data_IF_665792210952
#
_entry.id   IF_665792210952
#
_cell.length_a   1.000
_cell.length_b   1.000
_cell.length_c   1.000
_cell.angle_alpha   90.00
_cell.angle_beta   90.00
_cell.angle_gamma   90.00
#
_symmetry.space_group_name_H-M   'P 1'
#
loop_
_entity.id
_entity.type
_entity.pdbx_description
1 polymer ?
#
# COMPACT_ATOMS: atom_id res chain seq x y z
N UNK A 1 11.48 -4.77 10.20
CA UNK A 1 10.76 -3.55 10.35
C UNK A 1 9.44 -4.08 9.94
N UNK A 2 8.31 -3.08 10.38
CA UNK A 2 6.75 -2.78 10.12
C UNK A 2 7.24 -1.07 9.50
N UNK A 3 6.26 -1.05 8.12
CA UNK A 3 5.81 0.26 7.70
C UNK A 3 4.36 0.12 7.70
N UNK A 4 3.73 1.43 8.09
CA UNK A 4 2.19 1.19 7.93
C UNK A 4 1.87 2.68 7.17
N UNK A 5 1.71 2.13 6.09
CA UNK A 5 1.40 3.50 4.99
C UNK A 5 -0.16 3.93 5.11
N UNK A 6 -0.37 5.30 5.32
CA UNK A 6 -1.58 5.85 5.30
C UNK A 6 -2.30 6.53 4.19
N UNK A 7 -2.93 6.03 3.22
CA UNK A 7 -3.05 6.68 1.92
C UNK A 7 -4.56 6.58 1.86
N UNK A 8 -5.18 7.63 2.45
CA UNK A 8 -6.34 8.40 2.18
C UNK A 8 -6.88 8.99 0.67
N UNK A 9 -8.11 8.38 -0.07
CA UNK A 9 -8.56 8.81 -1.00
C UNK A 9 -8.89 7.93 -1.78
N UNK A 10 -9.15 8.07 -3.22
CA UNK A 10 -9.98 6.98 -4.37
C UNK A 10 -8.97 5.84 -4.53
N UNK A 11 -9.09 5.10 -5.52
CA UNK A 11 -8.64 4.39 -6.78
C UNK A 11 -7.17 4.88 -7.13
N UNK A 12 -7.26 6.10 -8.07
CA UNK A 12 -6.56 6.95 -8.46
C UNK A 12 -5.07 7.62 -7.60
N UNK A 13 -5.32 7.64 -6.29
CA UNK A 13 -4.53 8.17 -5.62
C UNK A 13 -3.42 6.72 -4.90
N UNK A 14 -4.29 5.63 -4.96
CA UNK A 14 -3.77 4.37 -4.78
C UNK A 14 -2.98 3.76 -5.80
N UNK A 15 -3.16 4.02 -6.83
CA UNK A 15 -2.53 3.53 -8.63
C UNK A 15 -1.23 4.34 -8.29
N UNK A 16 -1.05 5.79 -8.32
CA UNK A 16 -0.25 6.94 -8.07
C UNK A 16 1.23 6.47 -6.83
N UNK A 17 0.23 5.95 -5.94
CA UNK A 17 1.39 5.22 -4.72
C UNK A 17 2.13 4.24 -4.94
N UNK A 18 1.49 3.36 -5.69
CA UNK A 18 2.49 2.38 -5.97
C UNK A 18 3.49 1.84 -6.07
N UNK A 19 4.24 3.00 -6.95
CA UNK A 19 5.67 3.09 -6.89
C UNK A 19 6.64 3.20 -5.79
N UNK A 20 6.19 4.63 -4.86
CA UNK A 20 6.41 4.41 -3.51
C UNK A 20 6.55 2.74 -2.77
N UNK A 21 5.65 2.13 -2.96
CA UNK A 21 5.52 0.69 -2.66
C UNK A 21 6.30 0.28 -2.78
N UNK A 22 6.84 0.02 -4.42
CA UNK A 22 7.43 -0.92 -5.01
C UNK A 22 9.00 -0.52 -4.34
N UNK A 23 9.67 0.85 -4.30
CA UNK A 23 10.85 1.56 -3.71
C UNK A 23 10.92 1.06 -2.81
N UNK A 24 9.89 1.22 -1.70
CA UNK A 24 10.24 0.76 -0.48
C UNK A 24 10.28 -0.66 -0.43
N UNK A 25 9.84 -1.53 -0.61
CA UNK A 25 10.22 -2.87 -1.06
C UNK A 25 11.49 -3.51 -1.10
N UNK A 26 12.17 -2.63 -2.53
CA UNK A 26 13.84 -2.52 -2.52
C UNK A 26 14.91 -2.27 -2.01
N UNK A 27 14.04 -1.32 -1.14
CA UNK A 27 14.99 -0.53 0.01
C UNK A 27 15.22 -1.61 1.00
N UNK A 28 13.74 -1.28 1.46
CA UNK A 28 14.26 -2.61 2.67
C UNK A 28 13.14 -3.96 2.43
N UNK A 29 14.21 -5.07 1.85
CA UNK A 29 13.14 -6.21 1.56
C UNK A 29 12.46 -6.90 2.69
N UNK A 30 13.05 -7.28 3.85
CA UNK A 30 12.48 -7.78 4.54
C UNK A 30 11.63 -6.57 5.46
N UNK A 31 10.93 -5.68 4.98
CA UNK A 31 10.01 -5.05 5.49
C UNK A 31 8.25 -5.57 5.52
N UNK A 32 7.97 -5.89 6.30
CA UNK A 32 6.27 -5.86 6.05
C UNK A 32 5.41 -4.83 6.41
N UNK A 33 5.00 -4.13 5.00
CA UNK A 33 4.34 -2.76 4.80
C UNK A 33 2.79 -3.09 4.95
N UNK A 34 2.25 -2.60 5.40
CA UNK A 34 0.79 -2.82 5.83
C UNK A 34 0.02 -1.11 5.17
N UNK A 35 -0.56 -1.10 4.86
CA UNK A 35 -1.51 -0.11 3.98
C UNK A 35 -2.82 0.20 4.77
N UNK A 36 -3.30 1.70 4.66
CA UNK A 36 -4.56 2.36 5.49
C UNK A 36 -5.18 2.89 4.94
N UNK A 37 -6.30 2.57 4.48
CA UNK A 37 -7.01 2.93 2.98
C UNK A 37 -8.95 3.11 2.93
N UNK A 38 -9.20 3.88 2.21
CA UNK A 38 -10.98 3.83 2.09
C UNK A 38 -11.11 2.76 1.96
N UNK A 39 -12.33 2.12 2.51
CA UNK A 39 -12.83 1.33 1.41
C UNK A 39 -13.13 0.93 -0.17
N UNK A 40 -13.60 2.10 -0.31
CA UNK A 40 -13.53 1.79 -1.80
C UNK A 40 -12.12 1.94 -2.45
N UNK A 41 -10.93 1.74 -1.99
CA UNK A 41 -9.73 1.90 -2.55
C UNK A 41 -9.13 0.57 -2.61
N UNK A 42 -9.71 -0.09 -1.54
CA UNK A 42 -9.36 -1.90 -1.01
C UNK A 42 -9.35 -2.23 -2.46
N UNK A 43 -9.86 -2.14 -3.31
CA UNK A 43 -9.74 -3.41 -4.65
C UNK A 43 -8.59 -2.53 -5.28
N UNK A 44 -8.04 -2.05 -5.05
CA UNK A 44 -7.09 -1.52 -6.19
C UNK A 44 -6.05 -2.41 -5.56
N UNK A 45 -5.49 -2.56 -4.61
CA UNK A 45 -4.72 -3.33 -3.92
C UNK A 45 -4.45 -4.80 -4.25
N UNK A 46 -5.30 -5.67 -5.08
CA UNK A 46 -5.45 -6.68 -5.70
C UNK A 46 -4.29 -7.22 -6.57
N UNK A 47 -3.88 -5.92 -7.12
CA UNK A 47 -2.74 -5.92 -8.46
C UNK A 47 -1.38 -5.54 -7.64
N UNK A 48 -1.11 -4.74 -6.29
CA UNK A 48 -0.13 -5.01 -5.61
C UNK A 48 0.52 -5.50 -4.96
N UNK A 49 1.79 -6.14 -5.41
CA UNK A 49 2.62 -7.24 -4.86
C UNK A 49 3.18 -6.92 -3.74
N UNK A 50 3.65 -5.83 -3.39
CA UNK A 50 4.59 -5.12 -2.19
C UNK A 50 3.85 -4.95 -0.87
N UNK A 51 2.59 -5.19 -1.14
CA UNK A 51 1.95 -5.20 0.34
C UNK A 51 1.61 -6.38 1.03
N UNK A 52 1.37 -6.15 2.52
CA UNK A 52 1.75 -7.33 3.13
C UNK A 52 0.21 -7.57 3.45
N UNK A 53 -0.32 -6.42 4.20
CA UNK A 53 -2.28 -6.39 4.66
C UNK A 53 -2.85 -4.98 4.30
N UNK A 54 -3.88 -4.98 3.55
CA UNK A 54 -4.83 -3.69 3.75
C UNK A 54 -5.62 -3.58 4.43
N UNK A 55 -5.46 -3.16 5.43
CA UNK A 55 -6.57 -2.21 6.27
C UNK A 55 -7.19 -0.99 6.07
N UNK A 56 -8.76 -0.92 6.71
CA UNK A 56 -9.80 -0.14 6.28
C UNK A 56 -9.71 0.61 7.32
N UNK A 57 -9.98 2.06 6.72
CA UNK A 57 -10.56 3.11 8.02
C UNK A 57 -11.59 3.13 7.81
#
# INVERSE_FOLDING_TARGET
>A
MRILALVPGGIGDQILYFPTLATLKQQYPDAAIDVLVEPRAKAAYRVCQNVNEVLLL
#
